data_IF_198366493828
#
_entry.id   IF_198366493828
#
_cell.length_a   1.000
_cell.length_b   1.000
_cell.length_c   1.000
_cell.angle_alpha   90.00
_cell.angle_beta   90.00
_cell.angle_gamma   90.00
#
_symmetry.space_group_name_H-M   'P 1'
#
loop_
_entity.id
_entity.type
_entity.pdbx_description
1 polymer ?
#
# COMPACT_ATOMS: atom_id res chain seq x y z
N UNK A 1 -35.40 50.67 -24.60
CA UNK A 1 -35.53 48.78 -24.98
C UNK A 1 -33.96 49.09 -24.31
N UNK A 2 -33.99 48.10 -23.28
CA UNK A 2 -32.71 47.88 -22.44
C UNK A 2 -33.03 46.43 -22.66
N UNK A 3 -32.00 45.18 -22.97
CA UNK A 3 -32.56 44.05 -23.03
C UNK A 3 -32.15 43.21 -21.28
N UNK A 4 -33.13 42.71 -20.58
CA UNK A 4 -33.27 41.55 -19.40
C UNK A 4 -32.48 40.89 -19.67
N UNK A 5 -30.99 40.35 -18.75
CA UNK A 5 -30.17 39.36 -18.73
C UNK A 5 -31.29 38.14 -17.75
N UNK A 6 -30.83 37.00 -18.75
CA UNK A 6 -31.61 35.98 -18.14
C UNK A 6 -31.01 35.40 -16.85
N UNK A 7 -31.25 34.73 -16.17
CA UNK A 7 -30.85 34.22 -14.97
C UNK A 7 -30.84 32.94 -15.77
N UNK A 8 -29.46 31.91 -14.68
CA UNK A 8 -29.12 30.39 -15.26
C UNK A 8 -29.85 29.66 -14.68
N UNK A 9 -30.29 28.41 -14.99
CA UNK A 9 -31.37 27.58 -14.49
C UNK A 9 -31.00 26.98 -13.05
N UNK A 10 -31.81 26.43 -12.45
CA UNK A 10 -31.62 25.64 -10.91
C UNK A 10 -30.95 24.79 -11.00
N UNK A 11 -29.48 25.02 -10.15
CA UNK A 11 -29.11 22.92 -10.29
C UNK A 11 -29.76 22.19 -9.62
N UNK A 12 -29.90 21.11 -10.55
CA UNK A 12 -30.52 19.91 -10.24
C UNK A 12 -29.45 19.39 -9.61
N UNK A 13 -29.68 19.75 -7.91
CA UNK A 13 -29.20 18.84 -6.69
C UNK A 13 -29.67 17.50 -7.03
N UNK A 14 -28.83 16.23 -7.28
CA UNK A 14 -29.53 14.94 -7.38
C UNK A 14 -29.83 14.66 -5.80
N UNK A 15 -29.93 13.66 -5.67
CA UNK A 15 -30.57 13.47 -3.94
C UNK A 15 -29.69 12.64 -3.55
N UNK A 16 -28.19 13.13 -2.81
CA UNK A 16 -28.03 12.25 -2.03
C UNK A 16 -27.58 10.49 -1.47
N UNK A 17 -27.47 9.94 -2.60
CA UNK A 17 -28.03 8.13 -2.02
C UNK A 17 -26.58 8.17 -1.33
N UNK A 18 -26.52 8.49 0.00
CA UNK A 18 -25.31 7.60 0.74
C UNK A 18 -25.89 6.43 0.93
N UNK A 19 -24.57 5.33 0.58
CA UNK A 19 -25.35 4.19 0.92
C UNK A 19 -25.05 3.82 2.37
N UNK A 20 -26.11 2.95 2.97
CA UNK A 20 -25.78 2.40 4.88
C UNK A 20 -24.53 1.85 5.11
N UNK A 21 -24.23 2.65 6.71
CA UNK A 21 -23.08 2.57 6.99
C UNK A 21 -22.37 1.19 6.84
N UNK A 22 -21.29 1.24 6.61
CA UNK A 22 -20.59 0.35 6.76
C UNK A 22 -20.79 -1.06 8.29
N UNK A 23 -21.14 -2.14 8.46
CA UNK A 23 -20.96 -3.08 10.02
C UNK A 23 -20.03 -3.38 10.29
N UNK A 24 -19.34 -2.90 11.73
CA UNK A 24 -18.04 -3.43 11.91
C UNK A 24 -17.29 -2.40 13.13
N UNK A 25 -18.35 -2.11 14.19
CA UNK A 25 -17.93 -0.75 15.13
C UNK A 25 -17.54 -2.06 16.01
N UNK A 26 -17.57 -3.35 16.40
CA UNK A 26 -16.69 -3.98 17.25
C UNK A 26 -15.28 -4.03 16.99
N UNK A 27 -14.34 -2.96 18.66
CA UNK A 27 -13.12 -3.04 18.31
C UNK A 27 -12.63 -4.34 18.61
N UNK A 28 -11.22 -5.19 18.41
CA UNK A 28 -11.15 -6.41 18.41
C UNK A 28 -10.06 -6.09 19.52
N UNK A 29 -9.95 -6.93 20.35
CA UNK A 29 -8.87 -7.12 21.63
C UNK A 29 -7.55 -7.30 20.82
N UNK A 30 -6.52 -6.84 21.93
CA UNK A 30 -5.14 -6.62 21.40
C UNK A 30 -4.59 -8.22 21.73
N UNK A 31 -4.63 -9.31 20.84
CA UNK A 31 -4.12 -9.97 20.15
C UNK A 31 -2.79 -9.67 19.23
N UNK A 32 -1.15 -9.04 19.51
CA UNK A 32 -0.07 -8.39 19.11
C UNK A 32 0.00 -9.57 17.92
N UNK A 33 0.31 -8.31 16.53
CA UNK A 33 0.65 -8.88 15.44
C UNK A 33 1.73 -10.24 15.70
N UNK A 34 1.87 -11.51 15.20
CA UNK A 34 2.55 -12.58 15.28
C UNK A 34 3.02 -12.44 14.03
N UNK A 35 4.70 -12.39 14.14
CA UNK A 35 5.22 -12.50 12.75
C UNK A 35 6.46 -13.68 13.30
N UNK A 36 6.89 -13.73 11.88
CA UNK A 36 8.20 -14.78 12.14
C UNK A 36 9.27 -14.65 11.74
N UNK A 37 10.06 -14.16 12.43
CA UNK A 37 11.72 -13.95 12.16
C UNK A 37 11.53 -14.58 11.09
N UNK A 38 12.50 -13.43 9.97
CA UNK A 38 13.02 -13.88 8.85
C UNK A 38 14.49 -13.97 8.59
N UNK A 39 15.27 -14.87 8.31
CA UNK A 39 16.76 -14.90 7.38
C UNK A 39 16.52 -15.49 6.31
N UNK A 40 16.88 -14.64 5.34
CA UNK A 40 16.97 -14.70 4.22
C UNK A 40 18.13 -15.64 3.42
N UNK A 41 19.58 -15.01 4.16
CA UNK A 41 20.88 -15.83 3.93
C UNK A 41 20.57 -17.63 4.43
N UNK A 42 19.22 -18.28 4.54
CA UNK A 42 18.88 -19.57 4.61
C UNK A 42 18.10 -19.64 3.85
N UNK A 43 17.75 -21.01 2.97
CA UNK A 43 17.03 -21.35 2.00
C UNK A 43 15.53 -21.92 2.90
N UNK A 44 15.46 -22.17 4.03
CA UNK A 44 14.53 -22.18 5.15
C UNK A 44 14.00 -21.49 6.23
N UNK A 45 14.64 -20.36 6.03
CA UNK A 45 14.54 -18.87 6.90
C UNK A 45 13.19 -18.35 6.52
N UNK A 46 12.21 -18.80 6.07
CA UNK A 46 11.03 -17.76 5.95
C UNK A 46 10.83 -17.14 4.68
N UNK A 47 12.12 -17.70 3.63
CA UNK A 47 11.64 -17.26 2.90
C UNK A 47 11.49 -18.48 1.26
N UNK A 48 10.54 -18.57 0.45
CA UNK A 48 10.23 -19.24 -0.53
C UNK A 48 11.12 -20.28 -1.36
N UNK A 49 11.63 -20.90 -2.24
CA UNK A 49 12.35 -21.76 -2.77
C UNK A 49 12.74 -20.90 -3.71
N UNK A 50 11.75 -20.20 -4.49
CA UNK A 50 12.02 -19.61 -5.93
C UNK A 50 12.80 -18.85 -5.80
N UNK A 51 13.51 -18.22 -6.73
CA UNK A 51 14.54 -17.02 -6.44
C UNK A 51 13.63 -15.59 -7.72
N UNK A 52 13.25 -14.70 -6.91
CA UNK A 52 12.79 -13.74 -7.50
C UNK A 52 13.58 -13.14 -9.09
N UNK A 53 13.10 -12.63 -10.09
CA UNK A 53 13.98 -12.03 -10.70
C UNK A 53 14.17 -10.89 -10.23
N UNK A 54 15.21 -10.32 -9.95
CA UNK A 54 15.92 -8.58 -9.66
C UNK A 54 16.17 -7.79 -10.56
N UNK A 55 15.98 -6.61 -10.38
CA UNK A 55 16.81 -5.90 -11.11
C UNK A 55 18.12 -5.66 -10.96
N UNK A 56 18.99 -5.63 -11.88
CA UNK A 56 20.76 -5.62 -11.42
C UNK A 56 21.06 -4.31 -10.35
N UNK A 57 20.24 -3.27 -10.35
CA UNK A 57 20.51 -2.08 -10.21
C UNK A 57 19.22 -1.75 -9.69
N UNK A 58 19.03 -0.69 -8.52
CA UNK A 58 17.79 -0.25 -8.06
C UNK A 58 17.28 0.67 -8.81
N UNK A 59 16.19 1.31 -9.06
CA UNK A 59 15.59 2.54 -9.63
C UNK A 59 15.65 3.24 -8.75
N UNK A 60 15.99 4.58 -9.86
CA UNK A 60 15.73 6.02 -9.00
C UNK A 60 14.35 6.21 -8.73
N UNK A 61 14.20 7.29 -7.82
CA UNK A 61 12.45 7.39 -7.04
C UNK A 61 12.96 8.79 -6.33
N UNK A 62 12.19 9.63 -7.07
CA UNK A 62 11.88 11.07 -6.25
C UNK A 62 10.22 11.18 -5.27
N UNK A 63 10.78 11.54 -4.36
CA UNK A 63 9.30 11.51 -3.83
C UNK A 63 9.14 13.09 -4.18
N UNK A 64 7.80 13.49 -5.03
CA UNK A 64 7.37 14.36 -5.82
C UNK A 64 6.52 15.62 -4.61
N UNK A 65 5.88 14.98 -3.81
CA UNK A 65 4.52 15.67 -3.12
C UNK A 65 4.26 14.52 -2.25
N UNK A 66 3.81 15.30 -0.96
CA UNK A 66 3.55 14.56 0.69
C UNK A 66 2.47 15.52 0.47
N UNK A 67 1.06 14.59 1.16
CA UNK A 67 0.02 15.31 1.51
C UNK A 67 -0.37 14.91 3.10
N UNK A 68 -0.80 15.31 3.66
CA UNK A 68 -1.83 14.71 5.14
C UNK A 68 -3.60 14.35 4.31
N UNK A 69 -3.65 13.33 5.20
CA UNK A 69 -4.82 13.15 4.86
C UNK A 69 -5.58 12.18 6.14
N UNK A 70 -6.66 13.42 6.25
CA UNK A 70 -7.10 13.09 7.41
C UNK A 70 -8.48 11.87 7.41
N UNK A 71 -8.34 11.13 8.23
CA UNK A 71 -8.48 9.78 8.75
C UNK A 71 -9.94 9.49 10.01
N UNK A 72 -11.26 9.14 9.52
CA UNK A 72 -12.04 9.42 10.67
C UNK A 72 -11.79 8.43 12.10
N UNK A 73 -10.71 7.85 11.85
CA UNK A 73 -10.15 7.00 13.17
C UNK A 73 -9.00 7.84 13.66
N UNK A 74 -8.70 9.53 13.38
CA UNK A 74 -7.88 10.14 13.87
C UNK A 74 -6.91 9.93 13.67
N UNK A 75 -6.34 8.74 12.70
CA UNK A 75 -5.13 8.29 12.48
C UNK A 75 -4.41 9.27 11.52
N UNK A 76 -2.94 9.68 12.23
CA UNK A 76 -2.33 10.20 11.14
C UNK A 76 -2.00 9.37 9.92
N UNK A 77 -2.25 10.01 8.81
CA UNK A 77 -1.48 9.28 7.72
C UNK A 77 -1.44 10.47 6.63
N UNK A 78 -0.52 10.06 5.94
CA UNK A 78 0.58 10.68 4.79
C UNK A 78 0.33 10.30 3.44
N UNK A 79 -0.02 10.62 2.33
CA UNK A 79 0.37 9.98 1.01
C UNK A 79 1.99 10.55 0.54
N UNK A 80 2.29 9.82 -0.16
CA UNK A 80 3.75 10.02 -0.82
C UNK A 80 3.50 9.93 -2.23
N UNK A 81 3.51 10.96 -3.14
CA UNK A 81 3.78 10.89 -4.75
C UNK A 81 5.53 10.64 -5.51
N UNK A 82 5.57 9.95 -6.17
CA UNK A 82 6.86 9.29 -6.44
C UNK A 82 7.02 8.95 -7.75
N UNK A 83 7.95 9.39 -8.31
CA UNK A 83 8.14 9.67 -9.91
C UNK A 83 9.29 8.70 -10.05
N UNK A 84 9.69 7.80 -10.83
CA UNK A 84 10.74 6.98 -11.14
C UNK A 84 11.47 7.11 -12.69
N UNK A 85 12.58 6.43 -12.90
CA UNK A 85 13.32 6.83 -13.98
C UNK A 85 13.16 4.81 -14.69
N UNK A 86 12.02 4.20 -14.81
CA UNK A 86 11.74 2.64 -14.82
C UNK A 86 10.56 2.91 -15.48
N UNK A 87 9.46 3.25 -15.25
CA UNK A 87 8.16 3.75 -15.94
C UNK A 87 7.87 4.90 -15.83
N UNK A 88 6.77 5.49 -16.75
CA UNK A 88 5.87 7.19 -16.51
C UNK A 88 4.77 6.94 -15.78
N UNK A 89 4.79 5.78 -14.56
CA UNK A 89 4.08 5.85 -13.76
C UNK A 89 4.00 6.88 -12.55
N UNK A 90 3.33 7.52 -11.53
CA UNK A 90 3.13 7.95 -10.41
C UNK A 90 2.89 6.80 -9.26
N UNK A 91 4.26 6.12 -8.80
CA UNK A 91 3.66 5.24 -7.35
C UNK A 91 3.66 6.24 -5.88
N UNK A 92 2.44 5.28 -5.43
CA UNK A 92 2.38 6.03 -3.48
C UNK A 92 3.10 5.43 -2.52
N UNK A 93 3.13 5.79 -1.52
CA UNK A 93 3.23 5.57 -0.43
C UNK A 93 2.59 6.20 0.43
N UNK A 94 1.59 5.28 1.28
CA UNK A 94 0.94 5.26 2.41
C UNK A 94 1.20 5.44 3.23
N UNK A 95 1.76 6.24 4.33
CA UNK A 95 2.24 6.27 5.43
C UNK A 95 1.33 6.57 6.70
N UNK A 96 1.77 6.19 8.19
CA UNK A 96 1.09 5.90 9.20
C UNK A 96 2.47 6.01 10.12
N UNK A 97 1.62 7.36 10.79
CA UNK A 97 1.99 8.22 11.77
C UNK A 97 3.21 9.28 11.09
N UNK A 98 3.86 10.09 12.14
CA UNK A 98 4.48 11.38 11.70
C UNK A 98 5.96 11.28 11.95
N UNK A 99 6.63 9.84 11.47
CA UNK A 99 8.13 9.81 12.14
C UNK A 99 8.81 9.28 10.70
N UNK A 100 7.94 8.39 9.94
CA UNK A 100 8.77 8.34 8.98
C UNK A 100 8.84 9.85 7.49
N UNK A 101 10.02 9.84 7.12
CA UNK A 101 9.84 10.72 6.37
C UNK A 101 10.96 10.53 4.76
N UNK A 102 10.72 11.10 3.94
CA UNK A 102 11.29 10.71 2.57
C UNK A 102 12.45 11.88 2.52
N UNK A 103 13.69 11.02 2.20
CA UNK A 103 14.82 12.06 2.15
C UNK A 103 14.72 12.92 0.82
N UNK A 104 14.42 12.56 -0.38
CA UNK A 104 14.10 13.23 -1.79
C UNK A 104 12.71 14.70 -1.45
N UNK A 105 12.24 14.10 -0.63
CA UNK A 105 11.38 14.63 -0.16
C UNK A 105 11.82 15.89 0.50
N UNK A 106 12.64 15.43 1.01
CA UNK A 106 12.92 16.60 2.58
C UNK A 106 14.04 17.51 1.84
N UNK A 107 15.26 17.17 0.92
CA UNK A 107 16.12 17.75 0.11
C UNK A 107 15.83 19.29 -0.22
N UNK A 108 16.58 19.97 -0.05
CA UNK A 108 16.46 21.39 -0.87
C UNK A 108 16.70 21.67 -2.21
N UNK A 109 16.29 22.13 -2.58
CA UNK A 109 16.02 22.28 -4.18
C UNK A 109 16.53 23.76 -4.99
N UNK A 110 17.00 23.73 -5.74
CA UNK A 110 17.89 24.92 -6.11
C UNK A 110 16.94 25.94 -6.45
N UNK A 111 16.67 27.39 -6.06
CA UNK A 111 15.40 28.74 -6.30
C UNK A 111 14.29 27.79 -5.78
N UNK A 112 14.59 27.29 -4.63
CA UNK A 112 13.05 26.93 -4.22
C UNK A 112 12.61 27.67 -2.23
N UNK A 113 11.29 28.27 -2.89
CA UNK A 113 10.96 28.98 -1.82
C UNK A 113 10.59 28.77 -0.51
N UNK A 114 10.28 29.04 0.90
CA UNK A 114 9.63 28.03 1.88
C UNK A 114 8.25 27.96 1.50
N UNK A 115 7.68 28.71 0.04
CA UNK A 115 5.90 28.38 0.20
C UNK A 115 6.56 27.03 -0.74
N UNK A 116 7.04 27.39 -1.87
CA UNK A 116 7.24 25.83 -2.37
C UNK A 116 7.30 24.61 -1.72
N UNK A 117 8.28 25.04 -0.93
CA UNK A 117 8.61 23.45 0.35
C UNK A 117 6.97 23.10 1.24
N UNK A 118 6.58 24.21 1.51
CA UNK A 118 5.30 24.03 2.07
C UNK A 118 4.54 23.60 1.13
N UNK A 119 4.02 23.76 -0.43
CA UNK A 119 3.06 23.81 -0.74
C UNK A 119 3.63 21.79 -1.29
N UNK A 120 5.24 21.43 -1.46
CA UNK A 120 5.11 20.40 -1.70
C UNK A 120 5.09 19.34 -0.82
N UNK A 121 4.86 19.84 0.34
CA UNK A 121 4.56 19.10 1.55
C UNK A 121 6.06 18.49 2.37
N UNK A 122 7.12 19.28 2.53
CA UNK A 122 8.32 18.90 2.69
C UNK A 122 8.43 20.21 4.37
N UNK A 123 7.49 19.96 4.97
CA UNK A 123 7.22 20.44 6.02
C UNK A 123 7.58 19.97 7.60
N UNK A 124 7.84 20.32 8.38
CA UNK A 124 7.36 19.57 9.85
C UNK A 124 6.41 20.30 10.73
N UNK A 125 5.86 19.47 11.79
CA UNK A 125 4.78 19.42 12.16
C UNK A 125 3.10 19.76 11.06
N UNK A 126 2.32 20.92 11.70
CA UNK A 126 0.89 20.84 11.01
C UNK A 126 0.91 22.07 10.52
N UNK A 127 0.63 22.03 9.10
CA UNK A 127 0.11 23.47 8.66
C UNK A 127 -0.65 24.38 9.08
N UNK A 128 -1.37 24.90 8.88
CA UNK A 128 -2.04 26.35 9.59
C UNK A 128 -1.73 27.71 8.99
N UNK A 129 -2.68 28.34 8.65
CA UNK A 129 -3.49 29.92 7.94
C UNK A 129 -2.26 30.87 8.35
N UNK A 130 -1.14 31.11 7.06
CA UNK A 130 -0.28 32.44 7.91
C UNK A 130 1.08 32.14 8.17
N UNK A 131 1.31 30.68 7.86
CA UNK A 131 2.11 30.24 8.10
C UNK A 131 3.67 30.18 6.99
N UNK A 132 4.60 30.74 7.37
CA UNK A 132 5.87 31.46 6.60
C UNK A 132 7.06 30.34 6.63
N UNK A 133 7.50 29.41 7.72
CA UNK A 133 8.27 28.44 7.60
C UNK A 133 8.21 26.95 7.19
N UNK A 134 8.73 26.17 6.54
CA UNK A 134 8.60 24.40 6.51
C UNK A 134 8.93 23.64 7.79
N UNK A 135 9.99 24.26 8.35
CA UNK A 135 10.69 23.79 9.58
C UNK A 135 9.52 24.17 11.08
N UNK A 136 9.90 23.98 12.22
CA UNK A 136 9.62 24.57 13.85
C UNK A 136 9.86 25.54 13.87
N UNK A 137 9.39 26.94 13.55
CA UNK A 137 9.27 28.42 13.56
C UNK A 137 9.80 28.65 15.43
N UNK A 138 10.27 29.14 15.74
CA UNK A 138 10.35 29.77 17.66
C UNK A 138 9.20 29.62 18.27
N UNK A 139 8.05 29.47 17.60
CA UNK A 139 6.99 30.17 18.53
C UNK A 139 6.06 29.17 18.80
N UNK A 140 6.43 27.80 19.62
CA UNK A 140 5.05 26.84 20.22
C UNK A 140 5.99 26.37 21.28
N UNK A 141 6.06 26.48 22.68
CA UNK A 141 6.65 25.99 23.63
C UNK A 141 5.55 25.30 24.30
N UNK A 142 5.04 23.94 23.33
CA UNK A 142 4.68 23.00 23.43
C UNK A 142 5.65 21.98 23.07
N UNK A 143 6.24 20.95 23.37
CA UNK A 143 7.08 20.21 23.16
C UNK A 143 6.48 18.96 22.55
N UNK A 144 6.34 19.13 21.57
CA UNK A 144 6.65 18.06 20.41
C UNK A 144 7.63 17.97 20.36
N UNK A 145 8.46 16.51 21.42
CA UNK A 145 9.92 15.50 22.02
C UNK A 145 9.85 15.48 20.32
N UNK A 146 11.13 15.30 19.67
CA UNK A 146 11.59 14.70 18.38
C UNK A 146 10.86 13.29 18.49
N UNK A 147 10.41 12.58 17.65
CA UNK A 147 9.77 11.28 17.65
C UNK A 147 10.72 10.38 17.89
N UNK A 148 10.50 10.35 19.34
CA UNK A 148 10.83 8.78 20.06
C UNK A 148 11.09 7.90 18.72
N UNK A 149 12.55 7.29 18.22
CA UNK A 149 12.22 6.07 16.93
C UNK A 149 12.02 4.86 17.67
N UNK A 150 10.92 4.52 17.52
CA UNK A 150 11.03 3.14 18.12
C UNK A 150 11.67 1.95 18.16
N UNK A 151 12.08 1.23 18.89
CA UNK A 151 13.42 0.22 19.03
C UNK A 151 12.75 -1.22 17.77
N UNK A 152 11.27 -0.96 17.02
CA UNK A 152 11.09 -1.60 16.25
C UNK A 152 10.74 -1.08 14.91
N UNK A 153 10.97 -1.95 13.98
CA UNK A 153 10.75 -1.74 12.49
C UNK A 153 9.37 -1.15 11.92
N UNK A 154 8.87 -0.24 11.17
CA UNK A 154 7.50 -0.28 10.85
C UNK A 154 7.27 -1.41 9.97
N UNK A 155 5.82 -1.55 10.01
CA UNK A 155 5.08 -2.48 9.64
C UNK A 155 4.79 -2.08 8.32
N UNK A 156 5.32 -2.97 6.90
CA UNK A 156 5.45 -2.64 5.69
C UNK A 156 4.34 -3.71 4.91
N UNK A 157 3.82 -2.82 3.94
CA UNK A 157 2.63 -3.68 3.06
C UNK A 157 3.45 -3.17 1.54
N UNK A 158 3.69 -4.64 0.66
CA UNK A 158 3.76 -4.17 -0.95
C UNK A 158 2.47 -4.75 -1.14
N UNK A 159 1.96 -3.52 -1.96
CA UNK A 159 0.56 -3.82 -2.60
C UNK A 159 0.92 -3.21 -3.64
N UNK A 160 0.57 -4.16 -4.97
CA UNK A 160 -0.06 -4.25 -6.24
C UNK A 160 -1.45 -3.63 -6.63
N UNK A 161 -1.46 -2.46 -7.25
CA UNK A 161 -2.88 -1.73 -7.58
C UNK A 161 -3.84 -3.25 -8.07
N UNK A 162 -4.85 -3.00 -7.89
CA UNK A 162 -6.27 -3.99 -7.63
C UNK A 162 -7.48 -3.10 -8.22
N UNK A 163 -7.57 -2.58 -8.82
CA UNK A 163 -8.54 -1.46 -8.85
C UNK A 163 -10.21 -2.15 -9.04
N UNK A 164 -10.34 -3.64 -9.60
CA UNK A 164 -11.63 -4.05 -9.67
C UNK A 164 -11.82 -4.27 -8.14
N UNK A 165 -10.42 -4.96 -7.32
CA UNK A 165 -11.14 -5.11 -6.25
C UNK A 165 -11.30 -4.35 -4.97
N UNK A 166 -10.61 -3.20 -5.34
CA UNK A 166 -10.00 -1.60 -4.09
C UNK A 166 -11.03 -0.95 -4.45
N UNK A 167 -11.62 -0.65 -5.72
CA UNK A 167 -12.69 0.66 -6.31
C UNK A 167 -14.02 -0.29 -6.41
N UNK A 168 -13.87 -1.04 -7.22
CA UNK A 168 -15.38 -2.04 -7.81
C UNK A 168 -15.68 -3.76 -6.66
N UNK A 169 -15.51 -3.42 -5.56
CA UNK A 169 -16.09 -4.16 -4.62
C UNK A 169 -15.80 -5.80 -5.74
N UNK A 170 -15.34 -5.91 -6.26
CA UNK A 170 -15.02 -7.36 -6.96
C UNK A 170 -15.04 -8.48 -5.86
N UNK A 171 -15.80 -9.81 -5.89
CA UNK A 171 -15.80 -10.58 -5.05
C UNK A 171 -14.61 -11.55 -5.64
N UNK A 172 -13.96 -11.20 -6.84
CA UNK A 172 -13.22 -12.40 -7.61
C UNK A 172 -12.07 -12.56 -6.67
N UNK A 173 -11.40 -11.20 -6.12
CA UNK A 173 -10.21 -11.30 -5.51
C UNK A 173 -10.37 -10.58 -4.18
N UNK A 174 -8.96 -10.76 -3.01
CA UNK A 174 -9.28 -10.36 -1.88
C UNK A 174 -8.31 -9.39 -2.19
N UNK A 175 -8.19 -8.45 -2.88
CA UNK A 175 -7.16 -7.34 -3.19
C UNK A 175 -7.40 -6.16 -2.04
N UNK A 176 -9.02 -5.84 -1.93
CA UNK A 176 -9.37 -4.23 -1.31
C UNK A 176 -9.44 -4.84 0.08
N UNK A 177 -9.58 -5.85 0.54
CA UNK A 177 -10.03 -6.55 1.63
C UNK A 177 -8.28 -6.61 2.75
N UNK A 178 -7.43 -7.14 1.47
CA UNK A 178 -6.06 -6.78 2.07
C UNK A 178 -5.50 -5.50 2.04
N UNK A 179 -5.50 -4.62 1.47
CA UNK A 179 -5.19 -3.12 1.45
C UNK A 179 -6.02 -2.62 3.00
N UNK A 180 -7.53 -3.09 3.21
CA UNK A 180 -8.08 -2.46 4.18
C UNK A 180 -7.63 -2.79 5.72
N UNK A 181 -7.47 -3.74 5.67
CA UNK A 181 -6.46 -4.74 6.96
C UNK A 181 -5.23 -4.38 6.70
N UNK A 182 -4.50 -3.95 5.98
CA UNK A 182 -3.16 -3.32 6.26
C UNK A 182 -2.75 -1.85 6.57
N UNK A 183 -4.37 -1.19 6.39
CA UNK A 183 -4.28 0.41 6.62
C UNK A 183 -4.80 0.06 8.24
N UNK A 184 -6.10 -0.61 8.68
CA UNK A 184 -6.22 -0.91 10.29
C UNK A 184 -5.37 -1.37 10.75
N UNK A 185 -4.29 -2.06 10.37
CA UNK A 185 -3.06 -2.96 11.32
C UNK A 185 -2.23 -1.56 11.99
N UNK A 186 -1.90 -0.69 11.07
CA UNK A 186 -0.92 0.54 10.49
C UNK A 186 -1.57 1.23 11.57
N UNK A 187 -2.76 1.20 11.38
CA UNK A 187 -3.65 2.68 12.19
C UNK A 187 -3.87 2.03 14.32
N UNK A 188 -3.39 0.98 14.01
CA UNK A 188 -3.38 0.26 15.49
C UNK A 188 -2.94 1.61 16.75
N UNK A 189 -3.73 1.71 17.76
CA UNK A 189 -3.31 2.90 19.25
C UNK A 189 -1.97 2.54 19.00
N UNK A 190 -1.66 1.35 19.63
CA UNK A 190 -0.38 0.43 20.02
C UNK A 190 0.57 0.47 19.27
N UNK A 191 0.36 1.19 18.10
CA UNK A 191 1.19 0.23 16.86
C UNK A 191 2.16 2.35 16.83
N UNK A 192 3.31 2.10 17.77
CA UNK A 192 4.27 3.72 17.74
C UNK A 192 5.53 3.16 16.74
N UNK A 193 5.55 2.22 15.92
CA UNK A 193 6.76 2.48 14.81
C UNK A 193 5.87 2.94 13.44
N UNK A 194 4.88 3.36 13.36
CA UNK A 194 4.34 3.33 12.56
C UNK A 194 3.94 2.03 10.90
N UNK A 195 3.72 2.92 10.12
CA UNK A 195 3.41 1.84 9.08
C UNK A 195 3.79 2.52 7.68
N UNK A 196 3.22 1.28 6.55
CA UNK A 196 4.13 1.90 5.34
C UNK A 196 3.37 1.33 4.48
N UNK A 197 2.22 1.56 3.37
CA UNK A 197 1.90 0.67 2.19
C UNK A 197 3.12 1.62 0.82
N UNK A 198 3.13 0.64 0.18
CA UNK A 198 3.96 0.88 -0.88
C UNK A 198 3.09 0.37 -1.62
N UNK A 199 2.27 1.23 -2.64
CA UNK A 199 1.20 1.14 -3.66
C UNK A 199 1.79 1.43 -5.01
N UNK A 200 1.68 0.46 -5.29
CA UNK A 200 2.67 -0.12 -6.95
C UNK A 200 2.17 -0.22 -7.80
N UNK A 201 1.36 0.84 -8.98
CA UNK A 201 0.26 0.96 -9.64
C UNK A 201 1.03 0.15 -11.09
N UNK A 202 1.17 -1.24 -10.68
CA UNK A 202 1.65 -2.53 -11.70
C UNK A 202 0.27 -3.26 -11.36
N UNK A 203 -1.28 -2.73 -12.32
CA UNK A 203 -2.20 -3.31 -12.11
C UNK A 203 -2.11 -5.03 -12.87
N UNK A 204 -2.58 -6.16 -12.65
CA UNK A 204 -3.37 -7.07 -13.54
C UNK A 204 -1.79 -7.74 -13.34
N UNK A 205 -0.92 -8.11 -12.12
CA UNK A 205 0.67 -8.37 -12.39
C UNK A 205 1.58 -7.86 -13.54
N UNK A 206 1.16 -6.42 -13.82
CA UNK A 206 2.19 -5.77 -14.73
C UNK A 206 1.49 -5.95 -15.58
N UNK A 207 0.32 -6.58 -16.71
CA UNK A 207 -0.01 -6.92 -18.08
C UNK A 207 -1.19 -5.48 -17.92
N UNK A 208 -1.81 -4.91 -16.96
CA UNK A 208 -2.69 -3.83 -17.21
C UNK A 208 -4.04 -4.37 -16.94
N UNK A 209 -4.87 -3.18 -16.90
CA UNK A 209 -6.55 -3.38 -16.79
C UNK A 209 -7.21 -3.68 -17.32
N UNK A 210 -6.63 -2.98 -18.60
CA UNK A 210 -7.62 -4.09 -19.80
C UNK A 210 -7.05 -5.78 -20.31
N UNK A 211 -6.11 -5.66 -20.27
CA UNK A 211 -5.78 -7.25 -20.29
C UNK A 211 -6.63 -8.32 -19.20
N UNK A 212 -6.23 -7.74 -18.06
CA UNK A 212 -6.81 -8.17 -16.96
C UNK A 212 -8.42 -8.75 -17.16
N UNK A 213 -9.11 -8.00 -17.56
CA UNK A 213 -10.72 -7.64 -17.84
C UNK A 213 -10.18 -9.16 -18.94
N UNK A 214 -9.73 -8.88 -19.68
CA UNK A 214 -10.03 -9.92 -20.92
C UNK A 214 -10.26 -10.98 -20.38
N UNK A 215 -8.66 -11.27 -19.51
CA UNK A 215 -9.06 -12.84 -18.74
C UNK A 215 -10.10 -13.29 -17.93
N UNK A 216 -10.73 -12.35 -17.70
CA UNK A 216 -11.49 -12.39 -16.45
C UNK A 216 -12.99 -13.25 -17.65
N UNK A 217 -12.81 -12.19 -18.60
CA UNK A 217 -14.17 -13.08 -19.52
C UNK A 217 -13.63 -14.35 -20.03
N UNK A 218 -11.96 -14.65 -20.33
CA UNK A 218 -11.41 -15.85 -20.81
C UNK A 218 -11.92 -17.30 -19.31
N UNK A 219 -12.16 -16.53 -18.45
CA UNK A 219 -12.12 -17.51 -16.90
C UNK A 219 -13.98 -17.77 -16.95
N UNK A 220 -15.02 -16.57 -17.48
CA UNK A 220 -16.39 -17.14 -17.08
C UNK A 220 -16.80 -18.08 -18.67
N UNK A 221 -15.77 -18.05 -19.55
CA UNK A 221 -15.96 -18.86 -20.88
C UNK A 221 -15.70 -20.21 -20.36
N UNK A 222 -14.88 -20.01 -19.28
CA UNK A 222 -14.29 -21.46 -18.48
C UNK A 222 -12.76 -21.72 -18.52
N UNK A 223 -12.02 -21.02 -19.32
CA UNK A 223 -10.74 -20.98 -18.55
C UNK A 223 -10.04 -20.75 -17.62
N UNK A 224 -9.10 -21.71 -16.88
CA UNK A 224 -8.36 -21.30 -15.46
C UNK A 224 -7.72 -20.29 -15.62
N UNK A 225 -7.29 -19.72 -14.25
CA UNK A 225 -6.55 -18.55 -14.45
C UNK A 225 -5.21 -18.36 -14.98
N UNK A 226 -4.57 -19.89 -15.37
CA UNK A 226 -3.11 -19.92 -15.90
C UNK A 226 -3.22 -20.07 -17.83
N UNK A 227 -4.45 -20.73 -17.53
CA UNK A 227 -4.71 -21.00 -19.48
C UNK A 227 -5.52 -19.47 -19.78
N UNK A 228 -6.08 -19.05 -18.95
CA UNK A 228 -6.56 -17.16 -19.72
C UNK A 228 -5.34 -16.50 -20.11
N UNK A 229 -4.43 -16.58 -19.14
CA UNK A 229 -2.78 -16.18 -19.46
C UNK A 229 -1.91 -16.76 -20.50
N UNK A 230 -2.12 -17.82 -20.61
CA UNK A 230 -1.49 -18.46 -21.43
C UNK A 230 -2.12 -18.17 -23.09
N UNK A 231 -3.27 -17.96 -23.30
CA UNK A 231 -4.16 -17.49 -23.82
C UNK A 231 -4.12 -16.44 -24.58
N UNK A 232 -3.92 -15.10 -23.61
CA UNK A 232 -3.54 -14.00 -24.24
C UNK A 232 -1.62 -14.02 -23.95
N UNK A 233 -1.47 -15.06 -23.95
CA UNK A 233 0.20 -14.70 -24.26
C UNK A 233 0.84 -13.96 -23.59
N UNK A 234 0.19 -13.83 -22.37
CA UNK A 234 0.88 -13.27 -21.19
C UNK A 234 1.54 -14.00 -20.01
N UNK A 235 2.92 -13.12 -19.70
CA UNK A 235 3.69 -14.35 -18.31
C UNK A 235 2.88 -14.04 -16.85
N UNK A 236 3.27 -15.06 -16.60
CA UNK A 236 2.71 -15.68 -15.08
C UNK A 236 2.77 -14.49 -13.91
N UNK A 237 3.49 -13.59 -14.20
CA UNK A 237 3.69 -11.99 -13.24
C UNK A 237 5.20 -11.34 -13.94
N UNK A 238 4.39 -10.23 -14.49
CA UNK A 238 5.75 -9.17 -15.10
C UNK A 238 5.82 -8.34 -13.89
N UNK A 239 5.51 -8.65 -12.40
CA UNK A 239 5.79 -7.13 -12.18
C UNK A 239 7.16 -7.18 -11.08
N UNK A 240 8.13 -6.39 -11.05
CA UNK A 240 9.01 -6.07 -10.20
C UNK A 240 8.58 -5.34 -9.38
N UNK A 241 9.60 -5.36 -8.21
CA UNK A 241 9.74 -4.65 -6.56
C UNK A 241 10.52 -4.09 -6.32
N UNK A 242 11.46 -3.66 -7.50
CA UNK A 242 12.68 -2.92 -6.93
C UNK A 242 12.42 -1.53 -6.64
N UNK A 243 11.43 -0.52 -7.55
CA UNK A 243 10.60 0.29 -7.20
C UNK A 243 10.02 0.31 -5.45
N UNK A 244 10.04 -0.76 -5.32
CA UNK A 244 9.36 -0.39 -3.57
C UNK A 244 10.50 -0.79 -2.55
N UNK A 245 11.69 -1.33 -3.37
CA UNK A 245 12.72 -1.16 -2.64
C UNK A 245 13.61 0.13 -2.44
N UNK A 246 13.86 0.97 -3.43
CA UNK A 246 13.63 2.05 -3.86
C UNK A 246 13.19 3.13 -3.04
N UNK A 247 11.79 3.42 -3.16
CA UNK A 247 10.70 3.66 -2.21
C UNK A 247 11.14 3.96 -0.44
N UNK A 248 11.03 2.05 -0.30
CA UNK A 248 11.98 2.59 1.62
C UNK A 248 12.93 2.80 1.90
N UNK A 249 14.01 2.83 1.08
CA UNK A 249 15.10 3.33 0.99
C UNK A 249 15.31 4.90 1.35
N UNK A 250 14.31 5.39 -0.15
CA UNK A 250 14.30 7.07 0.31
C UNK A 250 13.19 7.36 1.78
N UNK A 251 12.10 6.71 2.16
CA UNK A 251 11.80 6.70 3.20
C UNK A 251 12.65 6.84 4.63
N UNK A 252 14.00 6.14 4.13
CA UNK A 252 14.85 5.82 5.38
C UNK A 252 14.26 4.70 6.19
N UNK A 253 14.32 3.58 5.43
CA UNK A 253 13.71 2.33 6.28
C UNK A 253 14.73 1.15 5.57
N UNK A 254 15.40 1.33 5.89
CA UNK A 254 16.47 -0.50 6.00
C UNK A 254 16.29 -1.48 6.39
N UNK A 255 15.41 -1.66 7.45
CA UNK A 255 15.00 -2.94 7.86
C UNK A 255 13.14 -2.55 8.43
N UNK A 256 12.49 -3.66 8.20
CA UNK A 256 11.31 -3.83 8.08
C UNK A 256 10.40 -5.01 8.34
N UNK A 257 9.55 -4.77 8.95
CA UNK A 257 8.41 -6.50 9.13
C UNK A 257 7.45 -5.86 7.79
N UNK A 258 7.42 -7.41 7.03
CA UNK A 258 7.17 -6.77 6.27
C UNK A 258 5.65 -8.43 5.78
N UNK A 259 4.59 -7.13 5.78
CA UNK A 259 2.85 -7.79 5.45
C UNK A 259 2.79 -8.99 4.57
N UNK A 260 3.31 -10.11 4.82
CA UNK A 260 2.94 -10.89 3.41
C UNK A 260 2.91 -12.21 3.58
N UNK A 261 1.92 -13.17 2.62
CA UNK A 261 2.35 -14.40 2.52
C UNK A 261 2.78 -15.25 1.30
N UNK A 262 3.14 -14.01 0.26
CA UNK A 262 4.00 -14.44 -0.83
C UNK A 262 5.94 -14.73 -0.39
N UNK A 263 5.67 -15.60 -0.26
CA UNK A 263 7.26 -15.80 0.37
C UNK A 263 8.30 -14.40 -0.93
N UNK A 264 8.18 -14.90 -2.14
CA UNK A 264 9.13 -14.64 -3.19
C UNK A 264 8.85 -13.04 -3.14
N UNK A 265 8.00 -12.29 -2.77
CA UNK A 265 7.85 -10.83 -2.36
C UNK A 265 9.43 -10.44 -1.27
N UNK A 266 8.97 -11.48 0.15
CA UNK A 266 10.51 -10.96 0.76
C UNK A 266 11.68 -10.74 -0.34
N UNK A 267 12.26 -12.18 -0.39
CA UNK A 267 13.54 -11.82 -1.07
C UNK A 267 13.51 -10.71 -1.82
N UNK A 268 12.31 -10.12 -2.86
CA UNK A 268 12.24 -9.32 -4.04
C UNK A 268 12.47 -7.97 -3.32
N UNK A 269 11.40 -7.64 -2.67
CA UNK A 269 11.85 -6.04 -1.80
C UNK A 269 13.12 -6.04 -0.98
N UNK A 270 14.00 -7.10 -0.49
CA UNK A 270 15.42 -6.72 0.02
C UNK A 270 16.27 -6.46 -0.98
N UNK A 271 16.30 -6.50 -2.33
CA UNK A 271 16.73 -5.57 -3.18
C UNK A 271 18.04 -7.09 -3.68
N UNK A 272 18.85 -6.74 -4.94
CA UNK A 272 19.92 -7.08 -5.35
C UNK A 272 21.31 -7.72 -4.25
N UNK A 273 21.20 -6.58 -3.27
CA UNK A 273 22.29 -6.39 -2.82
C UNK A 273 21.94 -6.44 -0.85
N UNK A 274 20.43 -6.74 -0.81
CA UNK A 274 20.10 -6.70 0.60
C UNK A 274 19.88 -4.78 1.17
N UNK A 275 19.68 -4.40 0.16
CA UNK A 275 19.56 -2.72 0.48
C UNK A 275 18.57 -2.70 1.73
N UNK A 276 17.75 -3.36 1.69
CA UNK A 276 16.53 -3.36 2.42
C UNK A 276 16.52 -4.74 3.47
N UNK A 277 16.13 -5.01 4.89
CA UNK A 277 15.96 -6.43 5.74
C UNK A 277 15.20 -6.55 6.13
N UNK A 278 14.36 -7.62 5.74
CA UNK A 278 12.85 -7.95 6.25
C UNK A 278 13.83 -8.72 7.34
N UNK A 279 13.32 -8.09 9.08
CA UNK A 279 13.12 -8.88 9.81
C UNK A 279 12.32 -9.81 10.57
N UNK A 280 10.94 -9.60 10.07
CA UNK A 280 10.08 -10.27 10.46
C UNK A 280 8.91 -10.33 9.25
N UNK A 281 8.42 -11.82 9.11
CA UNK A 281 7.24 -11.35 8.04
C UNK A 281 5.93 -11.59 9.22
N UNK A 282 4.86 -10.97 8.74
CA UNK A 282 3.68 -10.85 9.22
C UNK A 282 2.52 -11.40 8.31
N UNK A 283 1.73 -12.63 8.85
CA UNK A 283 0.80 -13.16 7.96
C UNK A 283 0.06 -12.18 7.54
N UNK A 284 -0.71 -11.99 6.19
CA UNK A 284 -2.00 -11.23 5.76
C UNK A 284 -2.97 -12.46 5.93
N UNK A 285 -4.03 -12.64 6.96
CA UNK A 285 -4.49 -13.90 6.58
C UNK A 285 -5.81 -13.14 6.15
N UNK A 286 -6.89 -13.84 5.25
CA UNK A 286 -8.17 -13.49 5.26
C UNK A 286 -9.32 -12.86 6.44
N UNK A 287 -9.68 -11.79 6.40
CA UNK A 287 -10.42 -11.81 7.78
C UNK A 287 -11.65 -12.59 7.67
N UNK A 288 -12.36 -13.28 6.48
CA UNK A 288 -13.20 -14.51 6.45
C UNK A 288 -12.94 -15.49 7.01
N UNK A 289 -11.36 -15.81 7.21
CA UNK A 289 -10.89 -16.63 7.78
C UNK A 289 -10.67 -16.69 9.25
N UNK A 290 -10.88 -15.23 9.60
CA UNK A 290 -10.85 -15.24 11.31
C UNK A 290 -11.90 -14.86 11.74
N UNK A 291 -12.98 -14.86 10.79
CA UNK A 291 -14.15 -15.07 11.14
C UNK A 291 -14.70 -13.38 12.23
N UNK A 292 -13.95 -12.39 11.35
CA UNK A 292 -14.02 -10.87 11.42
C UNK A 292 -14.45 -10.33 10.61
N UNK A 293 -15.28 -10.46 10.26
CA UNK A 293 -16.00 -9.52 8.40
C UNK A 293 -15.11 -9.91 6.93
N UNK A 294 -15.25 -9.40 6.81
CA UNK A 294 -14.61 -9.89 5.20
C UNK A 294 -15.95 -11.06 4.47
N UNK A 295 -15.87 -11.34 2.75
CA UNK A 295 -16.40 -11.65 2.56
C UNK A 295 -16.54 -13.37 1.94
N UNK A 296 -17.32 -13.91 1.38
CA UNK A 296 -16.93 -15.37 0.96
C UNK A 296 -17.58 -15.69 -0.52
N UNK A 297 -17.26 -15.97 -1.29
CA UNK A 297 -17.77 -16.11 -2.69
C UNK A 297 -16.92 -17.72 -3.25
N UNK A 298 -17.30 -17.84 -4.27
CA UNK A 298 -17.23 -19.33 -4.83
C UNK A 298 -15.44 -18.65 -5.39
N UNK A 299 -15.94 -17.51 -6.20
CA UNK A 299 -14.57 -16.76 -7.00
C UNK A 299 -13.51 -16.21 -6.61
N UNK A 300 -13.51 -15.73 -5.07
CA UNK A 300 -12.37 -15.35 -4.30
C UNK A 300 -11.79 -16.81 -3.50
N UNK A 301 -12.64 -18.00 -2.81
CA UNK A 301 -12.29 -19.08 -2.17
C UNK A 301 -11.44 -20.01 -3.63
N UNK A 302 -11.87 -19.72 -4.46
CA UNK A 302 -10.94 -20.54 -6.11
C UNK A 302 -9.83 -19.63 -6.36
N UNK A 303 -9.76 -18.22 -6.46
CA UNK A 303 -8.65 -17.69 -6.24
C UNK A 303 -7.67 -17.82 -5.20
N UNK A 304 -8.26 -17.70 -4.22
CA UNK A 304 -6.81 -18.15 -3.26
C UNK A 304 -6.56 -19.67 -2.72
N UNK A 305 -7.67 -20.54 -3.24
CA UNK A 305 -6.90 -22.26 -3.60
C UNK A 305 -5.28 -21.98 -4.82
N UNK A 306 -6.11 -21.10 -6.15
CA UNK A 306 -5.05 -21.00 -7.13
C UNK A 306 -3.12 -20.29 -6.65
N UNK A 307 -3.73 -19.29 -5.49
CA UNK A 307 -2.48 -18.73 -4.81
C UNK A 307 -1.86 -20.11 -4.49
N UNK A 308 -2.36 -20.96 -3.61
CA UNK A 308 -1.75 -21.49 -2.62
C UNK A 308 -1.30 -22.59 -3.14
N UNK A 309 -2.00 -23.54 -3.88
CA UNK A 309 -1.59 -24.76 -5.12
C UNK A 309 -0.89 -24.36 -6.17
N UNK A 310 -0.77 -23.30 -6.61
CA UNK A 310 -0.19 -23.39 -8.20
C UNK A 310 0.80 -21.94 -7.63
N UNK A 311 0.77 -21.58 -6.75
CA UNK A 311 1.79 -19.93 -6.70
C UNK A 311 2.49 -19.84 -5.33
N UNK A 312 2.25 -21.28 -4.48
CA UNK A 312 3.06 -21.38 -3.78
C UNK A 312 2.90 -20.79 -2.32
N UNK A 313 1.98 -19.95 -1.79
CA UNK A 313 1.12 -19.07 -0.95
C UNK A 313 1.62 -19.53 0.60
N UNK A 314 1.89 -18.28 1.48
CA UNK A 314 2.37 -19.58 2.81
C UNK A 314 0.46 -19.16 3.84
N UNK A 315 -0.09 -19.65 3.17
CA UNK A 315 -1.53 -19.75 3.86
C UNK A 315 -2.28 -20.85 4.12
N UNK A 316 -2.28 -21.18 5.20
CA UNK A 316 -2.76 -22.33 5.73
C UNK A 316 -4.27 -22.78 5.50
N UNK A 317 -5.00 -23.29 4.80
CA UNK A 317 -6.03 -23.44 4.23
C UNK A 317 -7.19 -24.15 5.70
N UNK A 318 -6.53 -24.96 6.54
CA UNK A 318 -6.86 -25.44 7.55
C UNK A 318 -7.29 -25.00 8.79
N UNK A 319 -6.95 -23.24 8.47
CA UNK A 319 -7.61 -22.08 9.90
C UNK A 319 -8.59 -21.92 8.89
N UNK A 320 -9.15 -22.02 7.71
CA UNK A 320 -10.43 -21.72 7.78
C UNK A 320 -11.55 -22.51 8.79
N UNK A 321 -12.13 -21.96 9.52
CA UNK A 321 -13.49 -22.60 9.88
C UNK A 321 -14.35 -23.16 9.14
N UNK A 322 -14.87 -24.18 9.12
CA UNK A 322 -16.18 -25.09 8.66
C UNK A 322 -17.11 -24.45 8.95
#
# INVERSE_FOLDING_TARGET
>A
ETPIGQEPPPSLLSPSFTPPSTPGTATPTTAGLRGVPVDSSIPSGGCGSKKPKLLPTLPEVECIVRARIPTVAGTEMFLHLYSNNVDNKEHLAIVFGKNIRSKSLDAVREGETEMDRMVRGAYTGRLFPGRTTSGIGPATPQEEQPPQASDQPPLVRIHSECYTGETAWSARCDCGEQLDEAARLMSLPGNKAGGIIIYLRQEGRGIGLGEKLKAYNLQDLGSDTVEANLLLRHPADARSYGLATAMLLDLGQPEVRLLTNNPDKIRAVEGPNREVVVKERVAMVPLSWKGRGGFRSQEVEGYLKTKIEKMGHMLDMASVPQ
#
